data_IF_738651159257
#
_entry.id   IF_738651159257
#
_cell.length_a   1.000
_cell.length_b   1.000
_cell.length_c   1.000
_cell.angle_alpha   90.00
_cell.angle_beta   90.00
_cell.angle_gamma   90.00
#
_symmetry.space_group_name_H-M   'P 1'
#
loop_
_entity.id
_entity.type
_entity.pdbx_description
1 polymer ?
#
# COMPACT_ATOMS: atom_id res chain seq x y z
N UNK A 1 -9.71 4.79 -9.29
CA UNK A 1 -9.82 4.64 -7.51
C UNK A 1 -8.80 3.64 -7.06
N UNK A 2 -8.52 4.10 -6.02
CA UNK A 2 -7.00 4.19 -5.32
C UNK A 2 -7.22 2.97 -4.20
N UNK A 3 -8.47 2.11 -3.94
CA UNK A 3 -8.32 0.73 -3.54
C UNK A 3 -7.57 -0.48 -3.95
N UNK A 4 -6.69 -0.58 -3.23
CA UNK A 4 -5.44 -1.65 -3.00
C UNK A 4 -4.65 -1.16 -3.89
N UNK A 5 -4.37 0.07 -4.81
CA UNK A 5 -3.48 0.80 -5.54
C UNK A 5 -2.26 1.44 -4.36
N UNK A 6 -2.72 1.22 -3.15
CA UNK A 6 -1.73 2.00 -2.07
C UNK A 6 -1.88 3.80 -2.52
N UNK A 7 -3.00 4.11 -2.90
CA UNK A 7 -3.23 5.52 -2.73
C UNK A 7 -4.16 6.37 -1.66
N UNK A 8 -4.45 7.59 -1.76
CA UNK A 8 -5.13 7.96 -0.37
C UNK A 8 -6.88 7.44 -1.03
N UNK A 9 -7.24 7.27 0.40
CA UNK A 9 -8.89 7.14 0.72
C UNK A 9 -9.30 7.72 1.98
N UNK A 10 -10.44 8.25 1.83
CA UNK A 10 -11.58 8.47 3.62
C UNK A 10 -11.95 7.41 3.77
N UNK A 11 -11.96 7.66 5.14
CA UNK A 11 -12.86 6.33 6.29
C UNK A 11 -14.27 7.59 6.00
N UNK A 12 -15.36 6.93 5.64
CA UNK A 12 -16.51 7.08 6.08
C UNK A 12 -17.58 6.15 6.79
N UNK A 13 -18.08 6.40 7.63
CA UNK A 13 -19.23 5.41 8.30
C UNK A 13 -17.98 4.88 9.79
N UNK A 14 -18.80 3.68 10.11
CA UNK A 14 -18.57 3.06 11.21
C UNK A 14 -17.58 1.98 10.89
N UNK A 15 -16.52 2.09 11.49
CA UNK A 15 -15.16 0.66 11.55
C UNK A 15 -14.57 1.09 10.36
N UNK A 16 -14.98 1.99 9.24
CA UNK A 16 -13.99 2.51 8.00
C UNK A 16 -12.21 2.42 8.14
N UNK A 17 -11.73 2.08 7.37
CA UNK A 17 -10.29 2.76 7.23
C UNK A 17 -9.96 3.33 6.54
N UNK A 18 -8.77 4.69 6.45
CA UNK A 18 -8.26 5.34 5.74
C UNK A 18 -6.79 5.24 6.11
N UNK A 19 -6.67 5.97 4.87
CA UNK A 19 -4.73 6.28 4.45
C UNK A 19 -4.57 7.75 4.08
N UNK A 20 -3.87 8.92 4.42
CA UNK A 20 -3.39 10.13 3.92
C UNK A 20 -2.30 9.83 3.79
N UNK A 21 -2.25 10.69 2.78
CA UNK A 21 -0.23 11.31 2.62
C UNK A 21 -0.72 12.45 2.98
N UNK A 22 0.17 13.14 3.28
CA UNK A 22 0.71 14.64 3.60
C UNK A 22 1.85 15.27 2.56
N UNK A 23 1.78 16.63 2.18
CA UNK A 23 3.10 17.40 1.47
C UNK A 23 4.53 16.82 1.77
N UNK A 24 4.58 16.65 2.90
CA UNK A 24 5.83 16.35 3.67
C UNK A 24 6.54 14.87 3.46
N UNK A 25 5.46 14.13 3.20
CA UNK A 25 6.00 12.81 2.99
C UNK A 25 5.52 11.56 4.16
N UNK A 26 4.90 12.69 4.87
CA UNK A 26 4.29 11.50 6.21
C UNK A 26 2.50 10.85 5.69
N UNK A 27 2.52 9.55 6.07
CA UNK A 27 1.60 8.19 5.48
C UNK A 27 0.83 8.25 6.85
N UNK A 28 -0.52 8.99 6.94
CA UNK A 28 -1.35 8.44 8.20
C UNK A 28 -2.24 6.85 7.62
N UNK A 29 -2.38 5.96 8.15
CA UNK A 29 -3.04 5.35 8.51
C UNK A 29 -4.29 5.69 9.52
N UNK A 30 -5.36 5.67 9.47
CA UNK A 30 -6.23 5.35 10.38
C UNK A 30 -7.68 4.78 10.46
N UNK A 31 -8.42 4.30 11.64
CA UNK A 31 -9.76 3.95 11.44
C UNK A 31 -10.50 4.42 12.62
N UNK A 32 -12.02 4.33 11.92
CA UNK A 32 -12.92 4.63 12.59
C UNK A 32 -13.45 4.11 13.47
N UNK A 33 -13.93 4.21 14.94
CA UNK A 33 -14.65 3.47 16.27
C UNK A 33 -15.68 2.10 15.43
N UNK A 34 -15.52 1.20 15.64
CA UNK A 34 -15.89 -0.04 14.77
C UNK A 34 -17.18 -0.34 15.43
N UNK A 35 -17.92 -0.11 16.69
CA UNK A 35 -18.88 0.10 17.32
C UNK A 35 -19.99 1.04 17.07
N UNK A 36 -21.16 0.60 16.08
CA UNK A 36 -21.93 2.04 16.14
C UNK A 36 -22.28 2.87 17.13
N UNK A 37 -22.64 2.45 18.22
CA UNK A 37 -23.09 3.18 19.49
C UNK A 37 -21.75 4.07 19.70
N UNK A 38 -20.44 3.81 20.13
CA UNK A 38 -19.51 4.68 19.79
C UNK A 38 -19.74 5.41 19.14
N UNK A 39 -19.87 5.15 17.55
CA UNK A 39 -19.60 6.34 16.66
C UNK A 39 -20.73 7.13 16.46
N UNK A 40 -22.20 6.66 17.11
CA UNK A 40 -22.98 7.70 16.87
C UNK A 40 -22.59 8.93 17.97
N UNK A 41 -22.59 8.80 19.28
CA UNK A 41 -22.07 9.18 20.10
C UNK A 41 -20.93 10.38 19.63
N UNK A 42 -20.19 10.62 18.78
CA UNK A 42 -19.15 11.14 18.06
C UNK A 42 -17.79 10.74 18.27
N UNK A 43 -17.58 9.51 18.85
CA UNK A 43 -16.52 8.82 19.07
C UNK A 43 -16.31 8.70 17.56
N UNK A 44 -15.58 9.27 17.02
CA UNK A 44 -15.39 8.60 15.54
C UNK A 44 -13.65 8.29 15.10
N UNK A 45 -12.53 8.52 15.77
CA UNK A 45 -11.20 7.72 15.82
C UNK A 45 -11.08 6.49 16.50
N UNK A 46 -10.66 5.45 16.02
CA UNK A 46 -10.31 4.30 17.04
C UNK A 46 -8.52 4.57 16.92
N UNK A 47 -8.13 4.26 15.73
CA UNK A 47 -6.49 4.36 16.00
C UNK A 47 -5.91 5.66 14.70
N UNK A 48 -5.35 5.65 15.11
CA UNK A 48 -4.35 6.64 13.93
C UNK A 48 -2.53 6.15 14.34
N UNK A 49 -1.96 6.16 13.25
CA UNK A 49 -0.41 5.76 13.03
C UNK A 49 0.25 5.87 11.89
N UNK A 50 1.55 6.39 11.90
CA UNK A 50 1.91 7.01 10.65
C UNK A 50 2.93 5.43 9.87
N UNK A 51 2.88 5.14 9.50
CA UNK A 51 3.57 4.02 8.13
C UNK A 51 4.85 4.78 8.06
N UNK A 52 5.74 3.98 8.31
CA UNK A 52 7.07 4.48 8.47
C UNK A 52 7.44 3.72 7.24
N UNK A 53 8.88 4.89 6.29
CA UNK A 53 9.75 4.53 5.51
C UNK A 53 10.07 2.97 5.00
N UNK A 54 10.08 1.89 6.31
CA UNK A 54 10.46 0.93 6.17
C UNK A 54 9.23 -0.39 5.81
N UNK A 55 7.84 0.33 6.23
CA UNK A 55 7.08 -0.37 6.06
C UNK A 55 6.48 -0.16 4.47
N UNK A 56 6.70 1.08 4.36
CA UNK A 56 5.91 1.22 2.53
C UNK A 56 6.33 0.23 1.68
N UNK A 57 7.29 0.10 1.70
CA UNK A 57 7.99 -1.08 0.75
C UNK A 57 6.89 -2.22 0.79
N UNK A 58 6.39 -3.01 1.84
CA UNK A 58 5.44 -4.21 2.37
C UNK A 58 4.52 -3.66 1.86
N UNK A 59 4.15 -3.24 2.09
CA UNK A 59 2.90 -2.37 2.27
C UNK A 59 2.43 -2.33 1.04
N UNK A 60 2.71 -1.34 0.42
CA UNK A 60 2.61 -0.89 -1.31
C UNK A 60 2.41 -2.48 -2.03
N UNK A 61 3.79 -3.39 -2.22
CA UNK A 61 3.64 -4.55 -2.74
C UNK A 61 2.63 -5.83 -2.22
N UNK A 62 2.28 -5.71 -1.51
CA UNK A 62 1.12 -6.39 -0.65
C UNK A 62 -0.25 -5.87 -1.11
N UNK A 63 0.10 -4.78 -1.46
CA UNK A 63 -1.93 -4.10 -2.43
C UNK A 63 -1.65 -4.09 -3.83
N UNK A 64 -0.58 -4.22 -4.33
CA UNK A 64 -0.22 -3.99 -5.90
C UNK A 64 -0.52 -5.53 -6.53
N UNK A 65 0.18 -6.36 -5.80
CA UNK A 65 0.33 -7.73 -6.23
C UNK A 65 -0.94 -8.15 -6.09
N UNK A 66 -2.04 -8.21 -4.98
CA UNK A 66 -3.17 -9.07 -4.88
C UNK A 66 -3.80 -8.74 -6.18
N UNK A 67 -3.66 -7.17 -7.17
CA UNK A 67 -4.33 -7.38 -8.35
C UNK A 67 -3.69 -8.02 -9.80
N UNK A 68 -2.78 -8.57 -9.39
CA UNK A 68 -2.18 -9.43 -10.24
C UNK A 68 -2.60 -8.71 -12.23
N UNK A 69 -2.09 -7.40 -11.77
CA UNK A 69 -1.96 -6.25 -12.92
C UNK A 69 -0.76 -6.15 -13.05
N UNK A 70 -0.10 -5.31 -13.96
CA UNK A 70 1.55 -4.61 -13.51
C UNK A 70 1.28 -3.81 -12.79
N UNK A 71 2.48 -3.30 -12.35
CA UNK A 71 2.74 -2.69 -11.42
C UNK A 71 3.74 -1.68 -11.57
N UNK A 72 3.15 -0.68 -12.25
CA UNK A 72 4.33 0.74 -12.85
C UNK A 72 5.27 1.11 -11.57
N UNK A 73 6.62 1.32 -12.36
CA UNK A 73 7.89 1.92 -11.08
C UNK A 73 7.34 2.89 -10.73
N UNK A 74 7.07 3.92 -11.55
CA UNK A 74 6.88 5.38 -10.93
C UNK A 74 5.77 5.26 -9.67
N UNK A 75 4.93 4.09 -9.62
CA UNK A 75 3.75 4.47 -8.79
C UNK A 75 4.14 4.05 -7.24
N UNK A 76 5.26 3.62 -7.43
CA UNK A 76 6.38 2.92 -6.05
C UNK A 76 6.49 4.43 -5.56
N UNK A 77 7.20 4.97 -6.50
CA UNK A 77 7.82 6.38 -5.97
C UNK A 77 7.04 7.31 -5.34
N UNK A 78 6.19 7.54 -6.39
CA UNK A 78 4.69 8.11 -6.25
C UNK A 78 3.94 7.66 -4.84
N UNK A 79 4.19 7.24 -4.63
CA UNK A 79 3.05 6.32 -3.42
C UNK A 79 3.50 6.23 -2.20
N UNK A 80 5.04 5.72 -2.01
CA UNK A 80 5.72 5.45 -0.90
C UNK A 80 6.86 6.83 -0.54
N UNK A 81 6.95 7.74 -1.50
CA UNK A 81 7.56 8.76 -1.67
C UNK A 81 9.26 8.39 -1.40
N UNK A 82 9.69 6.88 -1.86
CA UNK A 82 11.15 6.34 -1.90
C UNK A 82 11.23 6.23 -3.00
N UNK A 83 12.66 5.76 -3.25
CA UNK A 83 13.20 5.52 -5.01
C UNK A 83 13.47 3.91 -5.42
N UNK A 84 13.18 3.37 -5.99
CA UNK A 84 13.17 2.05 -6.61
C UNK A 84 14.46 1.49 -5.77
N UNK A 85 15.75 2.01 -5.98
CA UNK A 85 16.68 1.06 -5.47
C UNK A 85 16.55 1.08 -3.57
N UNK A 86 15.66 1.39 -2.58
CA UNK A 86 15.39 0.94 -1.53
C UNK A 86 15.06 -0.37 -1.40
N UNK A 87 14.50 -0.93 -2.63
CA UNK A 87 13.67 -2.67 -3.34
C UNK A 87 14.29 -3.35 -3.65
N UNK A 88 15.53 -2.90 -4.82
CA UNK A 88 16.22 -3.23 -5.55
C UNK A 88 17.20 -4.98 -5.17
N UNK A 89 17.21 -4.99 -3.89
CA UNK A 89 17.81 -6.47 -3.80
C UNK A 89 16.39 -7.28 -3.63
N UNK A 90 14.92 -7.23 -3.02
CA UNK A 90 13.59 -8.11 -2.56
C UNK A 90 13.65 -8.29 -4.35
N UNK A 91 13.52 -6.93 -5.11
CA UNK A 91 12.78 -7.75 -6.55
C UNK A 91 13.93 -8.46 -7.92
N UNK A 92 15.15 -8.44 -6.97
CA UNK A 92 16.24 -9.46 -7.63
C UNK A 92 15.66 -10.55 -7.27
N UNK A 93 15.82 -10.81 -5.95
CA UNK A 93 15.42 -12.27 -5.57
C UNK A 93 13.57 -12.68 -5.99
N UNK A 94 13.02 -11.90 -6.00
CA UNK A 94 11.68 -11.91 -6.57
C UNK A 94 11.50 -12.31 -8.04
N UNK A 95 12.58 -11.81 -9.12
CA UNK A 95 13.12 -12.01 -10.19
C UNK A 95 13.57 -13.42 -10.37
N UNK A 96 15.02 -13.47 -9.98
CA UNK A 96 15.39 -14.85 -9.82
C UNK A 96 14.90 -16.04 -9.40
N UNK A 97 13.78 -16.20 -8.30
CA UNK A 97 12.49 -17.37 -8.22
C UNK A 97 11.50 -17.27 -9.14
N UNK A 98 11.11 -16.19 -10.30
CA UNK A 98 10.30 -15.88 -11.05
C UNK A 98 9.17 -15.71 -10.52
N UNK A 99 8.92 -15.19 -9.87
CA UNK A 99 7.54 -14.48 -9.13
C UNK A 99 7.41 -13.69 -9.65
N UNK A 100 8.18 -12.51 -10.05
CA UNK A 100 7.66 -11.67 -11.07
C UNK A 100 8.31 -11.89 -12.13
N UNK A 101 8.22 -10.55 -13.21
CA UNK A 101 8.95 -10.90 -14.37
C UNK A 101 8.84 -8.83 -14.17
N UNK A 102 10.33 -8.41 -14.61
CA UNK A 102 10.13 -6.64 -15.19
C UNK A 102 10.18 -6.58 -16.75
N UNK A 103 10.01 -5.14 -16.82
CA UNK A 103 9.85 -4.27 -18.06
C UNK A 103 10.52 -3.29 -17.55
N UNK A 104 11.30 -2.43 -18.34
CA UNK A 104 11.84 -1.14 -18.15
C UNK A 104 10.78 -0.02 -17.12
N UNK A 105 9.50 -0.05 -17.04
CA UNK A 105 8.83 0.54 -16.60
C UNK A 105 7.57 0.13 -15.50
N UNK A 106 7.92 -1.54 -15.40
CA UNK A 106 6.85 -1.58 -14.56
C UNK A 106 7.22 -3.36 -14.08
N UNK A 107 6.65 -3.88 -12.81
CA UNK A 107 6.70 -5.37 -12.22
C UNK A 107 5.46 -5.87 -12.59
N UNK A 108 5.56 -6.97 -12.56
CA UNK A 108 4.30 -7.81 -12.81
C UNK A 108 4.79 -9.42 -12.12
N UNK A 109 3.85 -10.15 -11.55
CA UNK A 109 3.62 -11.33 -10.96
C UNK A 109 3.34 -12.28 -12.07
N UNK A 110 4.16 -13.36 -11.73
CA UNK A 110 4.34 -14.56 -12.93
C UNK A 110 3.26 -15.60 -12.47
N UNK A 111 2.40 -16.94 -13.04
CA UNK A 111 1.60 -17.57 -12.67
C UNK A 111 2.22 -18.11 -11.36
N UNK A 112 3.50 -18.22 -11.46
CA UNK A 112 4.36 -19.13 -10.09
C UNK A 112 4.35 -17.91 -8.76
N UNK A 113 4.78 -16.48 -9.25
CA UNK A 113 4.45 -15.96 -8.03
C UNK A 113 3.08 -15.41 -7.28
N UNK A 114 1.81 -16.22 -7.83
CA UNK A 114 0.71 -16.06 -7.55
C UNK A 114 0.47 -16.95 -6.15
N UNK A 115 1.57 -18.06 -6.30
CA UNK A 115 1.22 -19.52 -5.61
C UNK A 115 1.95 -18.97 -3.84
N UNK A 116 2.81 -17.76 -3.94
CA UNK A 116 4.06 -17.43 -2.81
C UNK A 116 4.00 -16.53 -2.61
#
# INVERSE_FOLDING_TARGET
MNYWRFGDYLAIGCGAHGKLTFPDGEILRFSKTKHPKGYLRGDYLYEEKNVPEIDRPFEFFMNRFRLLEAVPKEEFEAYTGLAQSAVKNQIEIALQRNYIVETETAWQITEHGKLF
#
